data_IF_122548694517
#
_entry.id   IF_122548694517
#
_cell.length_a   1.000
_cell.length_b   1.000
_cell.length_c   1.000
_cell.angle_alpha   90.00
_cell.angle_beta   90.00
_cell.angle_gamma   90.00
#
_symmetry.space_group_name_H-M   'P 1'
#
loop_
_entity.id
_entity.type
_entity.pdbx_description
1 polymer ?
#
# COMPACT_ATOMS: atom_id res chain seq x y z
N UNK A 1 -19.22 6.92 31.23
CA UNK A 1 -18.25 5.74 30.66
C UNK A 1 -17.72 5.92 29.30
N UNK A 2 -16.66 5.89 28.78
CA UNK A 2 -16.91 5.78 27.00
C UNK A 2 -16.29 4.17 26.87
N UNK A 3 -16.50 4.37 25.58
CA UNK A 3 -16.61 2.90 24.74
C UNK A 3 -15.13 2.91 24.03
N UNK A 4 -14.12 2.61 24.15
CA UNK A 4 -13.07 2.27 23.35
C UNK A 4 -13.23 1.15 22.41
N UNK A 5 -13.17 1.09 21.50
CA UNK A 5 -13.02 0.26 20.43
C UNK A 5 -11.79 0.09 20.10
N UNK A 6 -11.06 -1.17 19.80
CA UNK A 6 -9.86 -1.54 18.51
C UNK A 6 -9.75 -0.36 17.66
N UNK A 7 -10.22 -0.28 17.11
CA UNK A 7 -10.40 1.27 15.70
C UNK A 7 -10.22 2.53 16.44
N UNK A 8 -10.61 2.69 17.56
CA UNK A 8 -10.28 4.30 18.14
C UNK A 8 -9.02 4.13 18.40
N UNK A 9 -8.26 2.92 18.56
CA UNK A 9 -7.26 3.04 19.19
C UNK A 9 -6.02 3.19 18.55
N UNK A 10 -6.59 2.05 17.54
CA UNK A 10 -5.15 1.81 16.43
C UNK A 10 -5.20 3.53 15.43
N UNK A 11 -6.65 4.49 15.16
CA UNK A 11 -6.28 5.47 14.70
C UNK A 11 -5.54 6.49 15.54
N UNK A 12 -6.00 6.51 16.79
CA UNK A 12 -5.13 7.71 18.18
C UNK A 12 -3.59 7.52 17.58
N UNK A 13 -3.09 5.81 17.76
CA UNK A 13 -1.99 5.66 17.70
C UNK A 13 -1.35 6.24 16.36
N UNK A 14 -1.95 6.66 15.34
CA UNK A 14 -1.86 6.05 13.77
C UNK A 14 -1.20 7.69 13.47
N UNK A 15 -1.84 8.47 14.41
CA UNK A 15 -2.71 10.05 14.60
C UNK A 15 -0.87 10.70 15.28
N UNK A 16 -0.93 10.28 16.62
CA UNK A 16 0.86 9.86 16.93
C UNK A 16 1.64 10.17 16.34
N UNK A 17 1.87 8.53 15.71
CA UNK A 17 3.05 8.42 14.52
C UNK A 17 3.36 10.00 13.65
N UNK A 18 1.75 9.96 12.63
CA UNK A 18 1.89 11.05 12.07
C UNK A 18 2.74 12.48 12.49
N UNK A 19 2.26 12.46 13.43
CA UNK A 19 2.89 14.09 14.07
C UNK A 19 4.11 13.53 14.93
N UNK A 20 4.84 12.72 14.74
CA UNK A 20 6.02 12.65 15.06
C UNK A 20 6.78 11.82 14.18
N UNK A 21 6.32 12.19 12.80
CA UNK A 21 7.08 11.89 11.46
C UNK A 21 7.55 10.42 11.50
N UNK A 22 7.27 9.88 12.09
CA UNK A 22 7.35 7.91 11.87
C UNK A 22 6.14 7.19 11.40
N UNK A 23 4.90 7.50 10.94
CA UNK A 23 4.19 6.78 9.99
C UNK A 23 4.29 6.45 8.82
N UNK A 24 5.01 7.50 8.46
CA UNK A 24 5.29 7.28 6.78
C UNK A 24 6.19 6.18 6.78
N UNK A 25 7.19 6.26 6.85
CA UNK A 25 8.13 5.41 6.44
C UNK A 25 7.62 3.91 7.23
N UNK A 26 7.10 3.71 8.49
CA UNK A 26 6.90 2.38 9.00
C UNK A 26 5.38 2.07 7.59
N UNK A 27 4.98 2.68 7.55
CA UNK A 27 2.97 2.13 6.95
C UNK A 27 3.63 2.20 5.59
N UNK A 28 5.03 2.61 4.97
CA UNK A 28 5.46 2.85 3.22
C UNK A 28 6.11 1.49 3.45
N UNK A 29 6.73 0.89 4.50
CA UNK A 29 7.10 -0.35 4.37
C UNK A 29 6.67 -1.87 4.71
N UNK A 30 5.01 -1.47 5.22
CA UNK A 30 3.82 -2.17 5.39
C UNK A 30 3.28 -2.64 4.18
N UNK A 31 3.40 -1.15 3.61
CA UNK A 31 2.72 -1.19 2.52
C UNK A 31 3.44 -2.54 1.08
N UNK A 32 4.61 -1.98 1.36
CA UNK A 32 5.57 -2.38 0.26
C UNK A 32 5.78 -3.95 0.41
N UNK A 33 5.75 -4.46 1.62
CA UNK A 33 5.55 -5.58 1.80
C UNK A 33 4.65 -6.27 2.09
N UNK A 34 3.28 -5.49 1.63
CA UNK A 34 1.70 -6.22 1.50
C UNK A 34 1.55 -6.84 -0.22
N UNK A 35 2.57 -6.07 -0.70
CA UNK A 35 1.75 -6.21 -2.70
C UNK A 35 2.19 -7.96 -2.68
N UNK A 36 2.85 -8.91 -2.51
CA UNK A 36 2.58 -10.21 -3.04
C UNK A 36 1.58 -10.84 -2.44
N UNK A 37 0.98 -9.97 -1.69
CA UNK A 37 -0.45 -10.79 -0.47
C UNK A 37 -1.00 -9.85 -1.51
N UNK A 38 -1.36 -9.17 -1.51
CA UNK A 38 -2.56 -8.49 -2.11
C UNK A 38 -3.01 -8.63 -3.60
N UNK A 39 -1.71 -8.71 -4.41
CA UNK A 39 -1.51 -8.71 -5.95
C UNK A 39 -1.75 -10.48 -6.19
N UNK A 40 -1.01 -11.29 -5.65
CA UNK A 40 -1.70 -12.75 -5.49
C UNK A 40 0.44 -13.13 -6.09
N UNK A 41 0.12 -14.83 -6.40
CA UNK A 41 1.66 -15.44 -6.29
C UNK A 41 1.96 -15.07 -7.84
N UNK A 42 0.77 -14.82 -8.69
CA UNK A 42 1.21 -14.83 -9.87
C UNK A 42 1.97 -13.27 -10.85
N UNK A 43 1.54 -12.81 -9.89
CA UNK A 43 1.59 -11.34 -10.14
C UNK A 43 3.12 -11.26 -9.12
N UNK A 44 3.30 -11.58 -8.36
CA UNK A 44 4.00 -11.11 -7.34
C UNK A 44 5.49 -11.77 -8.50
N UNK A 45 5.17 -12.73 -8.87
CA UNK A 45 6.81 -13.68 -9.67
C UNK A 45 6.81 -12.62 -10.52
N UNK A 46 6.23 -12.04 -11.45
CA UNK A 46 6.58 -11.25 -12.36
C UNK A 46 6.83 -9.76 -11.70
N UNK A 47 6.81 -9.48 -10.15
CA UNK A 47 7.20 -8.12 -9.69
C UNK A 47 8.81 -8.49 -9.60
N UNK A 48 9.65 -6.89 -10.08
CA UNK A 48 11.07 -7.30 -9.98
C UNK A 48 11.60 -5.72 -8.86
N UNK A 49 10.73 -5.65 -8.40
CA UNK A 49 10.92 -4.29 -7.24
C UNK A 49 9.82 -3.73 -6.93
N UNK A 50 9.56 -2.78 -5.90
CA UNK A 50 8.31 -2.20 -5.59
C UNK A 50 9.17 -1.18 -4.65
N UNK A 51 8.64 0.61 -5.30
CA UNK A 51 9.03 1.66 -3.91
C UNK A 51 8.10 2.80 -4.22
N UNK A 52 8.21 3.51 -3.03
CA UNK A 52 7.07 4.53 -2.47
C UNK A 52 7.55 5.75 -3.26
N UNK A 53 7.08 7.13 -3.73
CA UNK A 53 7.30 8.32 -3.72
C UNK A 53 5.96 8.91 -3.62
N UNK A 54 5.90 10.18 -3.47
CA UNK A 54 5.33 11.09 -3.40
C UNK A 54 3.91 10.69 -3.24
N UNK A 55 3.71 9.34 -2.27
CA UNK A 55 2.52 8.94 -2.17
C UNK A 55 2.07 7.86 -3.61
N UNK A 56 3.09 7.25 -4.35
CA UNK A 56 3.00 6.85 -5.56
C UNK A 56 3.05 5.30 -5.01
N UNK A 57 2.83 4.25 -5.18
CA UNK A 57 3.90 3.01 -5.46
C UNK A 57 4.02 2.76 -7.07
N UNK A 58 5.44 2.13 -6.82
CA UNK A 58 5.70 2.26 -8.41
C UNK A 58 6.43 0.50 -8.44
N UNK A 59 5.02 -0.44 -9.30
CA UNK A 59 6.08 -1.54 -9.39
C UNK A 59 6.81 -1.92 -10.63
N UNK A 60 7.68 -2.24 -10.73
CA UNK A 60 8.32 -2.73 -11.67
C UNK A 60 7.86 -4.07 -12.02
N UNK A 61 7.14 -4.34 -13.55
CA UNK A 61 6.76 -5.66 -14.08
C UNK A 61 7.91 -6.27 -14.90
N UNK A 62 8.10 -6.96 -15.16
CA UNK A 62 8.83 -8.10 -16.26
C UNK A 62 8.03 -8.37 -17.54
N UNK A 63 6.71 -8.53 -16.92
CA UNK A 63 5.87 -8.47 -18.21
C UNK A 63 5.12 -7.69 -19.11
N UNK A 64 4.89 -7.03 -19.75
CA UNK A 64 4.56 -5.75 -20.30
C UNK A 64 2.78 -6.19 -20.64
N UNK A 65 2.55 -7.54 -20.76
CA UNK A 65 1.25 -7.58 -21.24
C UNK A 65 0.53 -7.10 -19.58
N UNK A 66 0.90 -7.70 -18.76
CA UNK A 66 0.64 -7.94 -17.18
C UNK A 66 0.93 -6.45 -16.83
N UNK A 67 1.88 -5.16 -17.16
CA UNK A 67 1.59 -3.81 -16.66
C UNK A 67 0.54 -3.86 -17.37
N UNK A 68 0.09 -3.66 -18.97
CA UNK A 68 -1.20 -3.14 -19.60
C UNK A 68 -2.37 -3.28 -18.42
N UNK A 69 -2.28 -4.44 -18.41
CA UNK A 69 -3.59 -5.01 -17.54
C UNK A 69 -3.90 -4.70 -16.17
N UNK A 70 -2.73 -4.63 -15.16
CA UNK A 70 -2.91 -4.09 -13.83
C UNK A 70 -2.79 -2.57 -14.28
N UNK A 71 -2.52 -1.76 -15.17
CA UNK A 71 -2.76 -0.38 -15.29
C UNK A 71 -4.23 0.57 -15.22
N UNK A 72 -4.95 -0.76 -15.72
CA UNK A 72 -6.13 -0.27 -15.90
C UNK A 72 -6.87 -1.06 -14.91
N UNK A 73 -6.48 -1.58 -13.69
CA UNK A 73 -6.82 -1.56 -12.80
C UNK A 73 -6.39 -0.68 -11.03
N UNK A 74 -6.12 0.04 -11.25
CA UNK A 74 -5.01 1.27 -10.62
C UNK A 74 -5.46 1.37 -9.55
N UNK A 75 -6.87 1.91 -9.42
CA UNK A 75 -7.85 2.46 -8.25
C UNK A 75 -7.75 1.19 -7.82
N UNK A 76 -8.19 0.30 -8.19
CA UNK A 76 -8.77 -1.01 -7.37
C UNK A 76 -7.32 -1.52 -6.77
N UNK A 77 -6.31 -1.09 -6.86
CA UNK A 77 -5.03 -1.97 -6.18
C UNK A 77 -4.80 -0.86 -5.11
N UNK A 78 -5.12 0.41 -5.49
CA UNK A 78 -4.29 1.53 -4.17
C UNK A 78 -5.61 1.04 -3.57
N UNK A 79 -6.60 0.94 -3.13
CA UNK A 79 -7.67 0.56 -2.12
C UNK A 79 -7.62 -0.67 -1.75
N UNK A 80 -7.10 -1.79 -1.83
CA UNK A 80 -6.82 -3.07 -1.46
C UNK A 80 -5.86 -2.67 -0.38
N UNK A 81 -4.45 -2.17 -1.44
CA UNK A 81 -3.59 -2.23 -0.61
C UNK A 81 -3.50 -1.06 0.89
N UNK A 82 -4.30 0.31 0.27
CA UNK A 82 -4.79 0.95 1.51
C UNK A 82 -5.97 0.45 2.91
N UNK A 83 -6.45 -0.55 2.20
CA UNK A 83 -7.22 -1.33 3.37
C UNK A 83 -6.33 -2.08 3.92
N UNK A 84 -5.58 -3.30 2.80
CA UNK A 84 -4.41 -4.13 3.80
C UNK A 84 -3.82 -3.36 5.13
N UNK A 85 -3.41 -2.48 4.70
CA UNK A 85 -2.43 -1.81 6.01
C UNK A 85 -3.37 -0.60 7.01
N UNK A 86 -4.94 -0.58 6.53
CA UNK A 86 -5.19 -0.29 7.54
C UNK A 86 -5.55 1.24 7.40
N UNK A 87 -4.55 1.76 6.45
CA UNK A 87 -4.49 3.74 6.59
C UNK A 87 -4.19 3.94 5.13
N UNK A 88 -4.40 5.31 4.77
CA UNK A 88 -4.07 5.55 3.52
C UNK A 88 -2.88 6.31 2.85
N UNK A 89 -2.03 5.41 2.74
CA UNK A 89 -0.71 5.69 2.43
C UNK A 89 0.05 6.02 1.09
N UNK A 90 -0.88 5.32 0.09
CA UNK A 90 -0.74 6.13 -1.13
C UNK A 90 -1.64 6.71 -1.95
N UNK A 91 -1.76 7.42 -3.07
CA UNK A 91 -2.81 8.00 -3.65
C UNK A 91 -3.08 7.11 -5.24
N UNK A 92 -1.48 6.81 -5.70
CA UNK A 92 -1.59 6.21 -6.63
C UNK A 92 -0.63 4.95 -6.84
N UNK A 93 -0.81 4.00 -7.85
CA UNK A 93 0.15 3.32 -8.12
C UNK A 93 0.38 3.52 -9.41
N UNK A 94 1.77 2.78 -10.03
CA UNK A 94 2.54 3.14 -11.57
C UNK A 94 3.03 1.84 -11.75
N UNK A 95 2.62 1.06 -12.68
CA UNK A 95 3.53 -0.03 -12.80
C UNK A 95 4.25 0.32 -14.44
N UNK A 96 5.90 -0.24 -14.23
CA UNK A 96 6.63 -0.09 -15.52
C UNK A 96 7.48 -0.94 -15.39
#
# INVERSE_FOLDING_TARGET
MFKRDVKSIKELILRNLREQGLETPLLQKRLMDAWPTVAGETIARYTDGVTIRNQTLYVHLTNPALRQDLSMQRSDYVKRLNDYVGSQVIADIRFH
#
